data_IF_203300216854
#
_entry.id   IF_203300216854
#
_cell.length_a   1.000
_cell.length_b   1.000
_cell.length_c   1.000
_cell.angle_alpha   90.00
_cell.angle_beta   90.00
_cell.angle_gamma   90.00
#
_symmetry.space_group_name_H-M   'P 1'
#
loop_
_entity.id
_entity.type
_entity.pdbx_description
1 polymer ?
#
# COMPACT_ATOMS: atom_id res chain seq x y z
N UNK A 1 -13.85 7.74 -13.42
CA UNK A 1 -11.82 7.71 -13.34
C UNK A 1 -11.62 7.65 -11.94
N UNK A 2 -10.48 6.94 -10.83
CA UNK A 2 -9.78 7.20 -9.65
C UNK A 2 -9.05 8.56 -10.08
N UNK A 3 -9.01 9.22 -9.33
CA UNK A 3 -8.62 10.18 -8.98
C UNK A 3 -7.69 10.80 -7.68
N UNK A 4 -7.46 9.91 -7.05
CA UNK A 4 -6.46 9.91 -5.81
C UNK A 4 -5.68 8.61 -5.92
N UNK A 5 -4.38 9.23 -5.36
CA UNK A 5 -3.49 8.05 -5.13
C UNK A 5 -2.73 8.34 -3.80
N UNK A 6 -3.41 6.87 -3.05
CA UNK A 6 -3.16 6.79 -1.75
C UNK A 6 -2.06 6.29 -1.02
N UNK A 7 -0.79 5.47 -2.37
CA UNK A 7 -0.04 5.14 -1.83
C UNK A 7 1.09 5.92 -2.79
N UNK A 8 2.18 6.87 -2.54
CA UNK A 8 3.41 7.76 -3.11
C UNK A 8 4.26 7.94 -2.05
N UNK A 9 5.45 7.68 -2.62
CA UNK A 9 6.61 8.31 -1.79
C UNK A 9 7.12 9.41 -2.46
N UNK A 10 8.43 10.45 -1.53
CA UNK A 10 9.22 11.54 -2.01
C UNK A 10 10.58 10.96 -1.69
N UNK A 11 11.43 11.91 -1.89
CA UNK A 11 12.88 11.77 -1.16
C UNK A 11 12.95 11.66 0.07
N UNK A 12 12.01 11.83 1.15
CA UNK A 12 11.35 11.84 2.45
C UNK A 12 11.61 10.31 2.52
N UNK A 13 11.07 9.26 1.76
CA UNK A 13 11.72 8.00 2.14
C UNK A 13 13.04 7.50 1.10
N UNK A 14 13.75 6.55 1.23
CA UNK A 14 15.11 6.46 1.49
C UNK A 14 15.12 5.79 0.27
N UNK A 15 13.63 5.63 -0.35
CA UNK A 15 14.56 5.35 -2.14
C UNK A 15 13.35 6.05 -2.69
N UNK A 16 12.93 6.96 -2.36
CA UNK A 16 11.90 8.25 -3.10
C UNK A 16 13.39 9.29 -4.22
N UNK A 17 13.02 9.04 -5.47
CA UNK A 17 13.37 9.85 -6.54
C UNK A 17 13.03 11.14 -6.62
N UNK A 18 11.71 12.33 -6.50
CA UNK A 18 11.46 12.79 -6.54
C UNK A 18 10.90 13.66 -5.48
N UNK A 19 11.14 15.18 -4.98
CA UNK A 19 10.80 15.98 -3.95
C UNK A 19 9.56 15.99 -3.67
N UNK A 20 9.24 16.33 -2.13
CA UNK A 20 7.51 16.09 -2.09
C UNK A 20 6.99 17.44 -2.43
N UNK A 21 7.63 18.64 -3.20
CA UNK A 21 7.27 19.52 -3.88
C UNK A 21 6.92 19.24 -5.50
N UNK A 22 8.12 18.52 -5.77
CA UNK A 22 7.55 17.88 -7.10
C UNK A 22 6.47 17.26 -7.76
N UNK A 23 6.41 16.07 -6.57
CA UNK A 23 5.09 15.11 -5.98
C UNK A 23 3.62 16.02 -6.43
N UNK A 24 3.92 17.40 -5.22
CA UNK A 24 2.01 17.96 -5.52
C UNK A 24 2.44 18.51 -6.99
N UNK A 25 3.51 19.52 -7.26
CA UNK A 25 3.00 19.77 -8.54
C UNK A 25 2.83 19.05 -9.68
N UNK A 26 2.88 17.25 -9.65
CA UNK A 26 2.50 16.44 -10.37
C UNK A 26 1.56 16.16 -9.95
N UNK A 27 0.90 16.35 -8.79
CA UNK A 27 -0.35 15.58 -8.47
C UNK A 27 -1.36 16.64 -9.23
N UNK A 28 -1.18 18.34 -8.79
CA UNK A 28 -2.01 19.30 -9.28
C UNK A 28 -2.10 18.92 -11.02
N UNK A 29 -1.04 19.23 -11.32
CA UNK A 29 -1.42 19.00 -13.17
C UNK A 29 -1.92 17.96 -13.80
N UNK A 30 -1.87 16.15 -12.86
CA UNK A 30 -2.90 15.37 -13.29
C UNK A 30 -4.53 15.50 -12.56
N UNK A 31 -4.92 17.00 -11.91
CA UNK A 31 -6.06 16.67 -11.47
C UNK A 31 -6.63 16.14 -9.87
N UNK A 32 -5.31 15.52 -9.23
CA UNK A 32 -5.55 15.30 -8.11
C UNK A 32 -6.13 16.34 -7.15
N UNK A 33 -7.18 15.67 -6.26
CA UNK A 33 -7.73 16.56 -5.21
C UNK A 33 -6.67 16.55 -3.60
N UNK A 34 -6.00 15.15 -3.86
CA UNK A 34 -5.29 14.48 -2.33
C UNK A 34 -4.19 14.09 -2.97
N UNK A 35 -2.75 14.34 -1.96
CA UNK A 35 -1.49 13.47 -2.47
C UNK A 35 -1.25 12.92 -1.05
N UNK A 36 -1.35 11.84 -0.68
CA UNK A 36 -0.79 11.06 -0.42
C UNK A 36 0.96 10.26 -0.26
N UNK A 37 1.73 11.25 0.66
CA UNK A 37 2.87 10.57 0.88
C UNK A 37 2.58 9.50 1.88
N UNK A 38 3.21 8.68 1.65
CA UNK A 38 2.79 7.42 2.66
C UNK A 38 4.28 7.19 2.81
N UNK A 39 5.37 7.95 3.29
CA UNK A 39 7.01 7.86 3.49
C UNK A 39 6.74 6.22 4.12
N UNK A 40 7.76 5.67 4.20
CA UNK A 40 8.23 4.58 5.03
C UNK A 40 8.69 4.72 6.28
N UNK A 41 7.84 4.25 6.81
CA UNK A 41 8.59 4.38 8.57
C UNK A 41 8.47 2.67 8.86
N UNK A 42 9.00 1.91 8.61
CA UNK A 42 9.54 0.45 9.05
C UNK A 42 10.30 0.56 10.29
N UNK A 43 9.47 -0.37 11.50
CA UNK A 43 10.53 -0.37 12.26
C UNK A 43 11.99 -1.45 12.89
N UNK A 44 12.18 -1.68 11.72
CA UNK A 44 13.48 -2.22 11.62
C UNK A 44 14.58 -1.52 12.28
N UNK A 45 15.56 -1.44 12.88
CA UNK A 45 16.64 -1.31 12.73
C UNK A 45 17.96 -0.86 12.03
N UNK A 46 18.37 -0.25 11.54
CA UNK A 46 19.95 0.28 11.03
C UNK A 46 20.74 -0.67 11.45
N UNK A 47 22.01 -0.84 10.59
CA UNK A 47 23.06 -1.47 10.75
C UNK A 47 23.55 -1.50 12.50
N UNK A 48 23.02 -0.27 13.15
CA UNK A 48 23.81 -0.08 14.64
C UNK A 48 22.99 -0.30 15.34
N UNK A 49 21.34 -0.66 14.90
CA UNK A 49 20.61 -0.98 16.36
C UNK A 49 19.69 -0.08 16.72
N UNK A 50 19.51 1.25 15.69
CA UNK A 50 18.82 2.25 15.69
C UNK A 50 17.53 2.13 14.78
N UNK A 51 16.15 2.41 15.74
CA UNK A 51 15.05 2.01 14.62
C UNK A 51 15.12 2.92 13.80
N UNK A 52 14.75 3.25 11.83
CA UNK A 52 14.65 3.63 11.28
C UNK A 52 13.46 4.51 11.18
N UNK A 53 13.45 5.59 11.93
CA UNK A 53 12.29 6.53 12.46
C UNK A 53 12.98 8.02 11.54
N UNK A 54 13.21 7.63 10.24
CA UNK A 54 12.77 8.76 9.53
C UNK A 54 11.73 9.51 9.28
N UNK A 55 11.35 10.07 10.47
CA UNK A 55 9.94 10.74 11.17
C UNK A 55 9.65 12.15 10.99
N UNK A 56 9.29 11.59 9.14
CA UNK A 56 9.05 13.31 8.37
C UNK A 56 7.42 13.83 8.67
N UNK A 57 7.22 13.48 10.16
CA UNK A 57 5.46 13.69 10.00
C UNK A 57 5.68 15.63 10.26
N UNK A 58 7.06 16.21 10.79
CA UNK A 58 7.52 17.11 10.83
C UNK A 58 7.65 18.21 9.54
N UNK A 59 8.41 16.98 8.39
CA UNK A 59 8.59 17.86 7.26
C UNK A 59 7.03 17.93 6.15
N UNK A 60 6.48 17.28 6.15
CA UNK A 60 4.88 16.92 5.52
C UNK A 60 3.98 18.00 6.42
N UNK A 61 4.22 18.15 7.98
CA UNK A 61 2.92 19.08 8.65
C UNK A 61 3.86 20.46 8.02
N UNK A 62 5.32 20.75 8.12
CA UNK A 62 5.71 22.31 7.01
C UNK A 62 5.35 22.16 5.88
N UNK A 63 5.40 21.42 5.07
CA UNK A 63 5.11 21.02 3.68
C UNK A 63 3.85 21.66 3.07
N UNK A 64 2.58 21.07 4.59
CA UNK A 64 1.22 21.50 4.50
C UNK A 64 1.14 22.75 4.18
N UNK A 65 1.40 23.84 4.56
CA UNK A 65 1.56 25.55 4.85
C UNK A 65 1.74 26.02 3.62
N UNK A 66 2.75 25.40 2.85
CA UNK A 66 3.37 26.14 1.60
C UNK A 66 2.31 25.47 0.02
N UNK A 67 2.00 24.29 0.62
CA UNK A 67 0.98 23.73 -0.76
C UNK A 67 0.16 24.50 -1.56
N UNK A 68 0.15 24.66 -2.83
CA UNK A 68 -0.55 25.51 -3.21
C UNK A 68 -2.16 25.07 -3.46
N UNK A 69 -3.00 25.63 -3.67
CA UNK A 69 -4.17 25.88 -3.32
C UNK A 69 -5.10 24.52 -4.50
N UNK A 70 -5.84 24.00 -4.03
CA UNK A 70 -6.69 22.86 -4.77
C UNK A 70 -6.19 21.39 -4.32
N UNK A 71 -5.06 21.30 -3.56
CA UNK A 71 -4.51 20.20 -3.59
C UNK A 71 -4.43 20.30 -1.77
N UNK A 72 -4.91 19.10 -1.15
CA UNK A 72 -4.71 18.43 0.39
C UNK A 72 -3.73 17.69 0.48
N UNK A 73 -2.62 17.73 1.59
CA UNK A 73 -1.64 16.50 1.73
C UNK A 73 -2.39 16.05 2.92
N UNK A 74 -3.02 14.82 2.96
CA UNK A 74 -2.99 14.30 4.39
C UNK A 74 -1.84 13.94 5.00
N UNK A 75 -1.85 13.64 6.58
CA UNK A 75 -0.91 13.42 6.77
C UNK A 75 -0.69 11.84 7.54
N UNK A 76 0.08 11.32 6.44
CA UNK A 76 0.17 9.78 5.57
C UNK A 76 0.83 8.91 6.15
N UNK A 77 1.38 7.56 6.53
CA UNK A 77 2.47 7.25 6.29
C UNK A 77 2.44 5.60 6.09
N UNK A 78 3.31 5.10 5.04
CA UNK A 78 3.40 3.64 5.45
C UNK A 78 4.50 3.01 6.26
N UNK A 79 3.50 2.26 6.92
CA UNK A 79 3.59 1.75 8.16
C UNK A 79 4.44 0.10 8.37
N UNK A 80 5.75 -0.17 8.09
CA UNK A 80 6.46 -1.42 8.23
C UNK A 80 6.55 -1.88 9.02
N UNK A 81 6.34 -3.40 9.48
CA UNK A 81 6.34 -4.29 10.64
C UNK A 81 5.93 -3.87 11.85
N UNK A 82 4.98 -3.35 11.20
CA UNK A 82 4.18 -2.65 12.93
C UNK A 82 4.10 -3.41 13.78
N UNK A 83 4.26 -5.25 13.77
CA UNK A 83 3.99 -6.16 15.13
C UNK A 83 5.40 -6.70 15.04
N UNK A 84 6.38 -6.12 14.78
CA UNK A 84 7.82 -6.78 14.91
C UNK A 84 7.97 -5.82 16.85
N UNK A 85 7.44 -4.44 16.49
CA UNK A 85 7.70 -4.04 18.12
C UNK A 85 6.74 -3.08 18.07
N UNK A 86 5.83 -3.66 19.09
CA UNK A 86 4.44 -3.16 19.09
C UNK A 86 4.25 -1.54 19.78
N UNK A 87 4.93 -1.54 21.21
CA UNK A 87 5.60 -0.30 21.82
C UNK A 87 6.18 0.39 21.31
N UNK A 88 6.76 0.30 20.05
CA UNK A 88 7.62 1.10 19.30
C UNK A 88 6.73 2.05 18.20
N UNK A 89 5.73 1.04 17.90
CA UNK A 89 4.68 1.34 16.90
C UNK A 89 3.77 2.31 17.09
N UNK A 90 3.12 1.87 18.58
CA UNK A 90 1.97 2.35 19.16
C UNK A 90 2.71 4.33 19.70
N UNK A 91 4.52 4.63 19.89
CA UNK A 91 4.61 5.18 20.03
C UNK A 91 4.81 6.27 18.70
N UNK A 92 5.37 5.83 17.54
CA UNK A 92 5.49 6.18 16.13
C UNK A 92 3.74 6.98 15.99
N UNK A 93 2.64 6.37 15.81
CA UNK A 93 1.03 6.24 15.85
C UNK A 93 0.83 7.53 16.51
N UNK A 94 1.28 7.51 17.81
CA UNK A 94 0.61 8.52 19.05
C UNK A 94 1.72 9.77 18.32
N UNK A 95 2.97 9.81 18.12
CA UNK A 95 3.77 11.03 17.37
C UNK A 95 3.05 12.49 16.58
N UNK A 96 2.12 12.09 16.39
CA UNK A 96 1.06 13.00 15.06
C UNK A 96 0.06 12.59 15.01
N UNK A 97 -0.73 13.59 14.67
CA UNK A 97 -2.34 12.77 13.95
C UNK A 97 -2.34 12.81 12.61
N UNK A 98 -1.59 10.89 12.54
CA UNK A 98 -1.57 10.32 10.85
C UNK A 98 -3.68 10.45 10.59
N UNK A 99 -3.85 11.17 9.93
CA UNK A 99 -4.55 10.80 8.42
C UNK A 99 -4.96 9.73 8.01
N UNK A 100 -4.36 8.77 7.96
CA UNK A 100 -4.07 7.54 6.94
C UNK A 100 -2.40 7.03 7.53
N UNK A 101 -2.58 5.51 7.65
CA UNK A 101 -1.87 4.64 7.47
C UNK A 101 -1.82 3.52 6.67
N UNK A 102 -0.76 3.11 6.38
CA UNK A 102 -0.89 1.74 5.24
C UNK A 102 -0.09 1.04 6.27
N UNK A 103 -0.52 -0.42 6.38
CA UNK A 103 0.24 -0.78 6.90
C UNK A 103 0.57 -2.35 6.26
N UNK A 104 2.70 -2.56 6.36
CA UNK A 104 2.73 -3.38 5.45
C UNK A 104 3.81 -4.11 5.73
N UNK A 105 3.94 -5.60 5.23
CA UNK A 105 5.18 -6.52 5.19
C UNK A 105 6.01 -6.43 4.49
N UNK A 106 7.31 -5.79 4.69
CA UNK A 106 8.22 -6.15 3.81
C UNK A 106 9.23 -6.84 4.20
N UNK A 107 9.24 -7.14 5.37
CA UNK A 107 10.05 -8.44 5.87
C UNK A 107 9.62 -9.54 6.53
N UNK A 108 10.09 -10.75 6.71
CA UNK A 108 9.63 -11.37 7.92
C UNK A 108 10.53 -11.70 8.97
N UNK A 109 9.97 -12.30 9.83
CA UNK A 109 10.67 -12.99 11.32
C UNK A 109 12.00 -13.08 11.34
N UNK A 110 12.47 -12.69 11.72
CA UNK A 110 14.15 -12.95 11.79
C UNK A 110 15.05 -12.14 10.74
N UNK A 111 13.88 -11.07 10.44
CA UNK A 111 15.07 -9.73 9.57
C UNK A 111 15.58 -10.39 8.02
N UNK A 112 14.04 -10.89 7.36
CA UNK A 112 14.58 -11.47 6.45
C UNK A 112 14.10 -10.55 5.83
N UNK A 113 14.73 -10.36 4.50
CA UNK A 113 14.31 -9.55 3.03
C UNK A 113 13.91 -9.96 2.27
N UNK A 114 12.64 -9.75 1.69
CA UNK A 114 12.04 -10.77 0.24
C UNK A 114 12.47 -9.45 -1.02
N UNK A 115 13.23 -8.81 -0.58
CA UNK A 115 13.54 -7.54 -1.80
C UNK A 115 15.07 -8.46 -2.18
N UNK A 116 16.37 -8.40 -1.28
CA UNK A 116 17.37 -9.25 -0.98
C UNK A 116 18.23 -10.86 -0.98
N UNK A 117 16.56 -11.38 -1.07
CA UNK A 117 17.00 -13.11 -0.84
C UNK A 117 16.72 -13.34 -2.55
N UNK A 118 17.77 -14.09 -3.00
CA UNK A 118 17.86 -15.01 -4.52
C UNK A 118 17.19 -15.81 -4.26
N UNK A 119 16.02 -16.11 -5.37
CA UNK A 119 14.85 -17.36 -5.38
C UNK A 119 15.48 -17.89 -6.04
N UNK A 120 15.69 -19.01 -5.88
CA UNK A 120 16.72 -19.86 -6.66
C UNK A 120 15.63 -20.82 -7.74
N UNK A 121 14.35 -21.08 -7.04
CA UNK A 121 13.58 -22.25 -7.68
C UNK A 121 12.34 -21.98 -6.87
N UNK A 122 11.45 -22.36 -7.48
CA UNK A 122 9.38 -21.94 -7.29
C UNK A 122 9.82 -23.32 -5.99
N UNK A 123 10.38 -23.96 -5.59
CA UNK A 123 10.21 -24.72 -3.92
C UNK A 123 10.00 -23.31 -2.92
N UNK A 124 11.56 -22.46 -3.27
CA UNK A 124 11.89 -21.43 -2.46
C UNK A 124 10.80 -20.51 -2.77
N UNK A 125 10.35 -20.18 -3.69
CA UNK A 125 9.38 -18.81 -3.42
C UNK A 125 7.81 -19.70 -3.07
N UNK A 126 7.70 -20.86 -3.28
CA UNK A 126 6.60 -21.21 -2.17
C UNK A 126 6.38 -21.30 -0.94
N UNK A 127 7.40 -21.55 -0.25
CA UNK A 127 8.38 -21.60 1.41
C UNK A 127 7.98 -20.09 1.99
N UNK A 128 8.55 -19.48 0.66
CA UNK A 128 8.38 -18.06 0.99
C UNK A 128 7.21 -17.57 1.48
N UNK A 129 6.33 -17.43 0.36
CA UNK A 129 5.01 -17.18 0.00
C UNK A 129 4.39 -17.90 1.57
N UNK A 130 4.30 -19.04 1.65
CA UNK A 130 3.61 -19.88 2.90
C UNK A 130 3.87 -18.72 4.25
N UNK A 131 5.10 -18.72 4.13
CA UNK A 131 5.85 -18.03 5.44
C UNK A 131 5.28 -16.60 5.32
N UNK A 132 5.20 -15.81 4.42
CA UNK A 132 4.44 -14.61 4.05
C UNK A 132 3.29 -14.48 4.52
N UNK A 133 2.34 -15.49 4.24
CA UNK A 133 1.06 -15.17 4.36
C UNK A 133 0.62 -15.48 5.68
N UNK A 134 1.20 -16.07 5.87
CA UNK A 134 1.15 -16.72 7.84
C UNK A 134 1.41 -15.55 8.85
N UNK A 135 2.85 -14.56 8.18
CA UNK A 135 2.90 -13.59 9.03
C UNK A 135 2.00 -12.40 8.79
N UNK A 136 1.23 -12.32 7.46
CA UNK A 136 0.26 -11.71 7.11
C UNK A 136 -0.67 -11.57 8.18
N UNK A 137 -0.89 -12.81 8.08
CA UNK A 137 -2.25 -13.23 8.89
C UNK A 137 -2.40 -12.40 10.70
N UNK A 138 -1.26 -13.11 11.21
CA UNK A 138 -0.83 -12.18 12.61
C UNK A 138 -0.65 -10.84 12.29
N UNK A 139 -0.36 -10.17 11.30
CA UNK A 139 0.13 -8.68 10.95
C UNK A 139 -1.45 -8.02 10.98
N UNK A 140 -2.35 -8.22 10.52
CA UNK A 140 -3.63 -8.17 9.69
C UNK A 140 -4.27 -7.42 11.11
N UNK A 141 -4.24 -8.87 12.27
CA UNK A 141 -5.00 -8.96 12.98
C UNK A 141 -4.53 -8.08 14.40
N UNK A 142 -3.21 -8.01 14.19
CA UNK A 142 -2.53 -7.59 15.38
C UNK A 142 -1.96 -5.95 15.24
N UNK A 143 -1.69 -5.38 13.83
CA UNK A 143 -0.88 -4.11 13.53
C UNK A 143 -2.26 -2.90 13.65
N UNK A 144 -1.75 -1.54 13.84
CA UNK A 144 -2.35 -0.34 13.82
C UNK A 144 -2.16 0.14 12.20
N UNK A 145 -3.42 -0.18 11.66
CA UNK A 145 -3.51 0.92 10.15
C UNK A 145 -5.04 1.06 9.76
N UNK A 146 -5.43 1.80 8.13
CA UNK A 146 -5.99 2.17 7.82
C UNK A 146 -6.58 1.17 6.73
N UNK A 147 -5.58 0.85 6.32
CA UNK A 147 -5.34 0.05 4.69
C UNK A 147 -4.02 -0.81 4.80
N UNK A 148 -4.02 -2.42 4.50
CA UNK A 148 -3.45 -3.41 4.28
C UNK A 148 -2.69 -3.26 3.20
N UNK A 149 -2.11 -3.12 3.15
CA UNK A 149 -0.76 -2.70 1.77
C UNK A 149 -0.25 -3.92 1.36
N UNK A 150 0.11 -3.63 -0.16
CA UNK A 150 0.62 -4.57 -1.33
C UNK A 150 0.85 -5.76 -0.41
N UNK A 151 -0.31 -6.81 -0.58
CA UNK A 151 -0.46 -8.34 0.18
C UNK A 151 0.43 -8.79 -0.63
N UNK A 152 0.78 -8.55 -2.33
CA UNK A 152 1.34 -9.14 -3.17
C UNK A 152 2.67 -8.80 -2.81
N UNK A 153 3.20 -8.19 -2.37
CA UNK A 153 4.96 -7.47 -2.19
C UNK A 153 5.80 -8.59 -2.69
N UNK A 154 5.74 -10.12 -1.99
CA UNK A 154 6.39 -11.01 -2.92
C UNK A 154 6.53 -11.50 -4.11
N UNK A 155 5.26 -11.66 -4.27
CA UNK A 155 5.28 -11.73 -6.05
C UNK A 155 6.22 -10.46 -6.96
N UNK A 156 6.35 -9.37 -6.74
CA UNK A 156 7.12 -8.55 -7.35
C UNK A 156 8.66 -9.58 -7.74
N UNK A 157 9.18 -9.78 -6.53
CA UNK A 157 10.71 -10.74 -6.96
C UNK A 157 10.38 -12.17 -7.57
N UNK A 158 9.51 -12.99 -6.94
CA UNK A 158 9.17 -14.22 -7.62
C UNK A 158 9.47 -14.60 -9.11
N UNK A 159 8.41 -13.28 -9.54
CA UNK A 159 8.54 -13.55 -11.25
C UNK A 159 10.05 -13.01 -11.83
N UNK A 160 10.74 -12.07 -10.92
CA UNK A 160 12.07 -11.50 -11.51
C UNK A 160 12.45 -12.44 -11.34
N UNK A 161 12.46 -13.24 -10.36
CA UNK A 161 14.01 -14.03 -10.01
C UNK A 161 13.73 -15.67 -10.81
N UNK A 162 12.19 -16.24 -10.80
CA UNK A 162 12.66 -17.89 -11.18
C UNK A 162 11.42 -17.48 -12.50
N UNK A 163 10.72 -16.99 -12.64
CA UNK A 163 10.35 -16.66 -14.22
C UNK A 163 8.89 -17.32 -13.77
N UNK A 164 8.38 -17.34 -13.10
CA UNK A 164 7.05 -18.28 -12.27
C UNK A 164 6.55 -17.48 -11.76
N UNK A 165 5.14 -17.32 -12.23
CA UNK A 165 3.76 -17.24 -11.78
C UNK A 165 3.05 -17.61 -10.77
N UNK A 166 3.63 -17.05 -9.42
CA UNK A 166 2.60 -17.88 -8.15
C UNK A 166 1.51 -16.22 -8.08
N UNK A 167 0.33 -17.44 -7.31
CA UNK A 167 -0.73 -16.37 -7.18
C UNK A 167 -1.20 -16.32 -5.48
N UNK A 168 -1.52 -15.49 -4.93
CA UNK A 168 -2.23 -15.60 -3.27
C UNK A 168 -3.40 -16.53 -3.53
N UNK A 169 -3.74 -16.90 -4.99
CA UNK A 169 -4.80 -18.27 -4.61
C UNK A 169 -4.79 -19.45 -4.70
N UNK A 170 -3.25 -19.45 -5.07
CA UNK A 170 -2.72 -20.93 -4.51
C UNK A 170 -2.81 -21.17 -3.18
N UNK A 171 -3.20 -20.02 -2.20
CA UNK A 171 -2.95 -20.43 -0.65
C UNK A 171 -4.56 -19.77 -0.43
N UNK A 172 -5.64 -20.33 -0.36
CA UNK A 172 -6.78 -19.90 -0.36
C UNK A 172 -7.14 -19.77 1.14
N UNK A 173 -6.96 -20.84 2.06
CA UNK A 173 -7.24 -20.62 3.29
C UNK A 173 -6.48 -19.68 4.22
N UNK A 174 -5.05 -19.55 4.10
CA UNK A 174 -4.65 -17.97 4.69
C UNK A 174 -5.07 -16.83 3.51
N UNK A 175 -5.46 -16.70 2.34
CA UNK A 175 -5.99 -15.48 1.98
C UNK A 175 -7.02 -15.00 2.48
N UNK A 176 -8.07 -15.66 2.68
CA UNK A 176 -9.45 -15.66 2.95
C UNK A 176 -9.27 -15.38 4.03
N UNK A 177 -8.69 -16.17 5.08
CA UNK A 177 -8.20 -15.83 6.54
C UNK A 177 -7.88 -14.23 6.51
N UNK A 178 -6.58 -13.88 6.12
CA UNK A 178 -6.27 -12.65 5.67
C UNK A 178 -7.39 -11.38 5.80
N UNK A 179 -8.11 -11.76 4.42
CA UNK A 179 -9.35 -10.64 3.90
C UNK A 179 -10.85 -10.49 4.83
N UNK A 180 -10.95 -11.64 5.49
CA UNK A 180 -11.49 -12.08 6.85
C UNK A 180 -11.34 -11.01 7.95
N UNK A 181 -9.81 -11.24 8.10
CA UNK A 181 -9.72 -10.13 9.40
C UNK A 181 -10.03 -8.47 8.92
N UNK A 182 -9.08 -8.19 7.62
CA UNK A 182 -9.25 -6.61 7.45
C UNK A 182 -10.61 -6.50 7.11
N UNK A 183 -11.59 -7.49 7.00
CA UNK A 183 -12.77 -7.04 6.77
C UNK A 183 -13.99 -7.04 8.08
N UNK A 184 -13.68 -7.83 9.38
CA UNK A 184 -13.65 -7.77 10.36
C UNK A 184 -13.49 -6.39 11.52
N UNK A 185 -12.45 -6.45 11.16
CA UNK A 185 -11.70 -5.25 11.59
C UNK A 185 -12.10 -3.34 10.78
N UNK A 186 -13.03 -3.68 10.04
CA UNK A 186 -13.62 -2.56 9.55
C UNK A 186 -12.05 -1.91 8.51
N UNK A 187 -11.18 -2.36 8.48
CA UNK A 187 -9.69 -2.01 7.21
C UNK A 187 -10.07 -2.14 6.35
N UNK A 188 -9.47 -1.07 4.79
CA UNK A 188 -9.17 -1.09 3.79
C UNK A 188 -8.38 -2.25 3.26
N UNK A 189 -8.64 -2.78 2.34
CA UNK A 189 -7.60 -3.44 1.57
C UNK A 189 -6.78 -3.08 0.10
N UNK A 190 -5.86 -3.14 0.35
CA UNK A 190 -5.00 -2.15 -0.92
C UNK A 190 -4.98 -2.55 -2.05
N UNK A 191 -5.43 -1.86 -3.15
CA UNK A 191 -4.84 -2.50 -4.56
C UNK A 191 -3.79 -1.68 -5.05
N UNK A 192 -2.66 -2.12 -5.24
CA UNK A 192 -1.89 -1.54 -5.60
C UNK A 192 -1.31 -2.14 -6.96
N UNK A 193 -0.55 -1.21 -7.80
CA UNK A 193 -0.35 -0.97 -9.43
C UNK A 193 1.00 -1.21 -9.33
N UNK A 194 2.23 -1.22 -8.57
CA UNK A 194 3.50 -0.81 -8.91
C UNK A 194 3.78 -2.26 -9.41
N UNK A 195 3.03 -3.23 -8.88
CA UNK A 195 3.53 -4.45 -9.24
C UNK A 195 3.60 -4.72 -10.45
N UNK A 196 3.04 -4.12 -11.39
CA UNK A 196 3.02 -4.37 -13.08
C UNK A 196 4.43 -3.47 -13.34
N UNK A 197 4.72 -2.65 -12.62
CA UNK A 197 6.38 -1.49 -13.09
C UNK A 197 7.24 -2.75 -12.66
N UNK A 198 6.87 -3.03 -11.37
CA UNK A 198 8.19 -4.09 -10.66
C UNK A 198 8.17 -5.22 -11.58
N UNK A 199 7.65 -5.81 -12.97
CA UNK A 199 7.51 -6.96 -13.33
C UNK A 199 6.63 -7.78 -13.68
N UNK A 200 6.03 -8.10 -13.09
CA UNK A 200 5.45 -9.21 -12.50
C UNK A 200 3.62 -8.73 -13.07
N UNK A 201 3.41 -9.78 -14.38
CA UNK A 201 2.31 -9.76 -15.62
C UNK A 201 1.07 -9.09 -14.93
N UNK A 202 0.67 -9.44 -13.86
CA UNK A 202 -0.76 -9.26 -13.30
C UNK A 202 -1.17 -8.15 -11.58
N UNK A 203 -2.29 -7.48 -11.88
CA UNK A 203 -2.71 -6.89 -10.70
C UNK A 203 -3.48 -8.29 -10.13
N UNK A 204 -3.92 -7.86 -8.35
CA UNK A 204 -4.91 -8.66 -7.85
C UNK A 204 -6.16 -8.83 -8.08
N UNK A 205 -6.95 -9.07 -9.24
CA UNK A 205 -7.89 -8.88 -9.77
C UNK A 205 -9.07 -10.31 -9.01
N UNK A 206 -8.07 -11.41 -8.91
CA UNK A 206 -8.96 -12.61 -8.14
C UNK A 206 -8.98 -12.12 -6.76
N UNK A 207 -7.70 -11.89 -6.29
CA UNK A 207 -7.72 -11.30 -4.57
C UNK A 207 -9.10 -10.20 -4.37
N UNK A 208 -9.00 -9.30 -5.24
CA UNK A 208 -10.05 -7.85 -5.36
C UNK A 208 -11.50 -8.72 -4.76
N UNK A 209 -11.44 -9.64 -6.12
CA UNK A 209 -12.85 -10.32 -6.39
C UNK A 209 -13.51 -11.39 -5.12
N UNK A 210 -12.60 -11.79 -4.48
CA UNK A 210 -12.46 -12.56 -3.78
C UNK A 210 -12.95 -12.18 -2.16
N UNK A 211 -12.12 -10.59 -2.15
CA UNK A 211 -12.28 -9.84 -1.06
C UNK A 211 -13.71 -9.55 -0.79
N UNK A 212 -14.44 -9.22 -2.24
CA UNK A 212 -15.86 -8.92 -2.35
C UNK A 212 -17.03 -9.99 -2.04
N UNK A 213 -16.20 -11.30 -2.52
CA UNK A 213 -17.42 -12.26 -2.12
C UNK A 213 -17.43 -12.11 -0.77
N UNK A 214 -16.66 -12.36 -0.11
CA UNK A 214 -16.18 -12.22 1.36
C UNK A 214 -17.14 -11.00 2.52
N UNK A 215 -17.24 -9.93 1.72
CA UNK A 215 -18.35 -9.21 2.18
C UNK A 215 -17.55 -7.34 2.38
N UNK A 216 -16.32 -8.06 1.71
CA UNK A 216 -15.49 -6.38 1.37
C UNK A 216 -16.12 -5.21 0.76
N UNK A 217 -15.63 -4.24 1.64
CA UNK A 217 -17.06 -2.75 0.86
C UNK A 217 -15.20 -2.13 0.92
N UNK A 218 -14.25 -1.92 1.48
CA UNK A 218 -13.37 -0.62 1.50
C UNK A 218 -11.99 -1.04 0.46
N UNK A 219 -12.07 -0.60 -0.50
CA UNK A 219 -10.93 -0.84 -1.24
C UNK A 219 -9.66 0.77 -1.34
N UNK A 220 -8.61 0.81 -1.18
CA UNK A 220 -7.67 1.77 -1.25
C UNK A 220 -7.04 1.84 -2.91
N UNK A 221 -6.50 2.59 -3.30
CA UNK A 221 -5.97 2.28 -4.67
C UNK A 221 -4.48 3.04 -4.93
N UNK A 222 -3.25 2.65 -4.83
CA UNK A 222 -2.17 3.36 -4.76
C UNK A 222 -0.92 2.72 -5.74
N UNK A 223 -0.52 3.88 -6.42
CA UNK A 223 0.35 3.31 -7.02
C UNK A 223 1.62 2.95 -6.34
N UNK A 224 2.40 2.97 -5.58
CA UNK A 224 3.50 2.81 -4.47
C UNK A 224 4.41 3.77 -5.98
N UNK A 225 4.07 4.80 -5.75
CA UNK A 225 5.04 5.79 -6.82
C UNK A 225 6.54 6.47 -6.02
N UNK A 226 7.61 6.38 -6.36
CA UNK A 226 8.69 6.73 -5.85
C UNK A 226 9.28 8.04 -6.87
N UNK A 227 8.23 7.97 -7.49
CA UNK A 227 8.88 9.24 -7.91
C UNK A 227 7.43 10.25 -9.34
N UNK A 228 7.73 11.25 -9.50
CA UNK A 228 6.62 12.03 -10.38
C UNK A 228 5.73 11.44 -11.57
N UNK A 229 6.63 10.81 -12.16
CA UNK A 229 6.40 9.70 -13.86
C UNK A 229 4.98 8.68 -13.41
N UNK A 230 5.41 7.54 -11.85
CA UNK A 230 4.69 6.94 -11.68
C UNK A 230 3.20 6.92 -11.23
N UNK A 231 2.96 8.00 -10.45
CA UNK A 231 1.57 8.62 -10.35
C UNK A 231 0.76 8.02 -10.77
N UNK A 232 -0.28 7.42 -10.08
CA UNK A 232 -1.67 6.64 -10.91
C UNK A 232 -0.86 5.64 -11.69
N UNK A 233 -0.24 5.10 -11.87
CA UNK A 233 0.15 4.33 -13.14
C UNK A 233 -0.80 3.04 -12.90
N UNK A 234 -1.50 3.05 -14.26
CA UNK A 234 -2.46 1.65 -14.17
C UNK A 234 -3.81 1.96 -13.37
N UNK A 235 -4.09 3.43 -13.20
CA UNK A 235 -5.45 3.85 -12.26
C UNK A 235 -6.75 3.30 -13.23
N UNK A 236 -6.27 3.32 -14.59
CA UNK A 236 -7.43 2.95 -15.74
C UNK A 236 -7.70 1.56 -15.54
N UNK A 237 -6.39 0.72 -15.55
CA UNK A 237 -6.92 -1.03 -15.25
C UNK A 237 -7.54 -1.06 -13.98
N UNK A 238 -7.21 -0.52 -12.39
CA UNK A 238 -6.83 -0.48 -11.31
C UNK A 238 -8.80 -0.80 -10.64
N UNK A 239 -9.33 0.88 -11.76
CA UNK A 239 -10.79 1.09 -11.58
C UNK A 239 -11.82 -0.36 -12.43
N UNK A 240 -11.17 -0.29 -13.63
CA UNK A 240 -11.63 -1.89 -14.62
C UNK A 240 -11.82 -2.86 -13.56
N UNK A 241 -10.71 -3.57 -12.51
CA UNK A 241 -10.67 -4.66 -11.72
C UNK A 241 -11.94 -4.13 -10.68
N UNK A 242 -12.08 -3.04 -9.89
CA UNK A 242 -12.73 -2.90 -9.13
C UNK A 242 -14.44 -3.18 -9.61
N UNK A 243 -14.33 -2.23 -10.49
CA UNK A 243 -15.71 -2.77 -11.46
C UNK A 243 -16.51 -3.68 -11.53
N UNK A 244 -15.63 -4.78 -12.30
CA UNK A 244 -15.45 -6.17 -12.55
C UNK A 244 -15.84 -6.80 -11.70
N UNK A 245 -15.17 -6.87 -10.21
CA UNK A 245 -15.67 -7.24 -8.73
C UNK A 245 -16.65 -6.74 -8.12
N UNK A 246 -17.28 -5.62 -8.33
CA UNK A 246 -18.45 -5.31 -8.26
C UNK A 246 -18.45 -4.08 -6.97
N UNK A 247 -17.37 -3.22 -7.01
CA UNK A 247 -17.64 -1.81 -6.43
C UNK A 247 -18.19 -0.68 -7.64
N UNK A 248 -18.35 0.23 -6.93
CA UNK A 248 -19.09 1.02 -7.08
C UNK A 248 -18.26 2.33 -6.92
N UNK A 249 -17.14 2.42 -6.03
CA UNK A 249 -16.29 3.53 -5.50
C UNK A 249 -15.18 3.19 -4.58
N UNK A 250 -14.03 4.06 -4.88
CA UNK A 250 -12.90 3.76 -3.78
C UNK A 250 -12.22 4.22 -2.68
N UNK A 251 -11.80 3.64 -1.88
CA UNK A 251 -11.90 4.48 -0.30
C UNK A 251 -10.54 5.56 -0.55
N UNK A 252 -10.70 6.19 0.38
CA UNK A 252 -9.61 7.46 0.88
C UNK A 252 -10.27 7.45 2.10
N UNK A 253 -8.85 8.44 2.91
CA UNK A 253 -9.04 8.29 4.19
C UNK A 253 -8.77 9.99 4.79
N UNK A 254 -9.76 10.08 5.32
CA UNK A 254 -9.92 11.76 6.57
C UNK A 254 -9.70 11.25 7.75
N UNK A 255 -8.71 11.99 8.78
CA UNK A 255 -8.38 11.64 9.96
C UNK A 255 -9.21 10.08 10.41
N UNK A 256 -8.06 9.37 9.70
CA UNK A 256 -8.76 7.76 10.28
C UNK A 256 -9.76 7.11 9.90
N UNK A 257 -10.86 8.28 9.13
CA UNK A 257 -11.90 7.60 8.72
C UNK A 257 -11.85 6.94 7.16
N UNK A 258 -12.69 6.35 6.79
CA UNK A 258 -12.84 5.65 5.21
C UNK A 258 -14.00 6.74 4.72
N UNK A 259 -13.26 7.48 3.68
CA UNK A 259 -14.57 8.14 2.76
C UNK A 259 -14.26 7.44 1.44
N UNK A 260 -16.02 6.89 1.12
CA UNK A 260 -16.05 6.21 -0.29
C UNK A 260 -16.58 7.20 -1.23
N UNK A 261 -15.20 7.36 -1.92
CA UNK A 261 -15.48 8.25 -3.19
C UNK A 261 -16.24 7.50 -4.56
N UNK A 262 -17.24 7.78 -5.03
CA UNK A 262 -17.87 7.33 -6.25
C UNK A 262 -16.92 7.17 -7.58
N UNK A 263 -17.41 6.10 -8.37
CA UNK A 263 -16.48 6.26 -9.63
C UNK A 263 -17.40 6.66 -10.48
N UNK A 264 -16.77 7.89 -11.04
CA UNK A 264 -17.53 8.65 -11.89
C UNK A 264 -18.67 7.85 -13.12
N UNK A 265 -19.62 8.33 -13.60
CA UNK A 265 -20.37 7.37 -14.48
C UNK A 265 -19.50 7.10 -16.08
N UNK A 266 -19.01 6.28 -16.37
CA UNK A 266 -18.84 6.08 -17.48
C UNK A 266 -19.47 6.82 -18.77
N UNK A 267 -19.29 8.10 -18.76
CA UNK A 267 -19.62 8.99 -19.93
C UNK A 267 -20.38 8.12 -21.26
N UNK A 268 -21.62 8.09 -21.70
CA UNK A 268 -21.98 7.48 -22.66
C UNK A 268 -21.17 7.99 -23.71
N UNK A 269 -20.32 7.09 -24.54
CA UNK A 269 -19.53 7.35 -26.14
C UNK A 269 -20.43 8.04 -26.92
N UNK A 270 -20.28 9.13 -27.55
CA UNK A 270 -21.37 9.93 -28.10
C UNK A 270 -20.77 9.23 -29.57
#
# INVERSE_FOLDING_TARGET
>A
MITVDTHTHSTCSHDGKSTLWEMAEAAISRGMTHLYLTEHADTNFDKEGNPYTNFMGKTMLEARKHLPEGIRLPLSIEFGQATAFPAISQRILSMQDYEYVIGSLHRLSGNFSMIYHEYPDRADCEAVLRRYMSELVSFAGEAEYDTLGHIDYPLRYFYVSCGEILELEDFPEELDEVLRIVISRGKSLELNTATLRKGYPHLMEGVIRRYRELGGTLVTVGSDAHNTGDLMHSFDLAEGILRRAGFDSYTIYEHRTPILVPFEPKGNPV
#
